data_IF_521589916412
#
_entry.id   IF_521589916412
#
_cell.length_a   1.000
_cell.length_b   1.000
_cell.length_c   1.000
_cell.angle_alpha   90.00
_cell.angle_beta   90.00
_cell.angle_gamma   90.00
#
_symmetry.space_group_name_H-M   'P 1'
#
loop_
_entity.id
_entity.type
_entity.pdbx_description
1 polymer ?
#
# COMPACT_ATOMS: atom_id res chain seq x y z
N UNK A 1 -21.65 -4.12 19.33
CA UNK A 1 -21.87 -2.63 18.06
C UNK A 1 -20.28 -1.62 18.14
N UNK A 2 -20.60 -0.86 19.00
CA UNK A 2 -19.64 0.47 19.24
C UNK A 2 -18.47 0.15 19.46
N UNK A 3 -17.91 -1.22 20.38
CA UNK A 3 -15.97 -1.63 19.84
C UNK A 3 -16.12 -1.76 18.62
N UNK A 4 -16.82 -2.81 17.38
CA UNK A 4 -16.61 -2.78 16.21
C UNK A 4 -16.58 -1.76 15.35
N UNK A 5 -17.37 -0.64 15.39
CA UNK A 5 -16.96 0.56 14.47
C UNK A 5 -15.89 2.16 15.55
N UNK A 6 -15.68 1.36 16.63
CA UNK A 6 -14.11 2.26 17.25
C UNK A 6 -13.40 1.25 16.98
N UNK A 7 -12.80 0.56 16.01
CA UNK A 7 -12.00 -0.49 15.19
C UNK A 7 -11.91 -0.64 14.56
N UNK A 8 -12.91 -0.32 13.96
CA UNK A 8 -13.25 0.23 12.13
C UNK A 8 -12.87 1.60 11.82
N UNK A 9 -13.12 2.72 12.98
CA UNK A 9 -12.83 3.96 12.94
C UNK A 9 -10.86 4.05 12.89
N UNK A 10 -10.62 3.59 13.80
CA UNK A 10 -8.92 3.45 14.35
C UNK A 10 -8.21 3.01 13.28
N UNK A 11 -8.19 1.67 12.64
CA UNK A 11 -7.38 1.24 11.64
C UNK A 11 -7.63 1.64 10.16
N UNK A 12 -9.32 1.79 9.96
CA UNK A 12 -9.36 2.70 8.76
C UNK A 12 -9.04 3.96 8.89
N UNK A 13 -9.41 4.70 9.79
CA UNK A 13 -9.28 6.36 10.14
C UNK A 13 -7.99 6.87 10.57
N UNK A 14 -7.41 6.16 11.72
CA UNK A 14 -6.65 6.69 12.31
C UNK A 14 -4.85 6.28 12.11
N UNK A 15 -4.74 5.82 11.87
CA UNK A 15 -3.71 5.75 11.02
C UNK A 15 -2.59 6.74 10.59
N UNK A 16 -1.75 7.04 10.79
CA UNK A 16 -0.41 8.73 9.76
C UNK A 16 -0.39 7.61 8.58
N UNK A 17 -0.79 7.96 7.75
CA UNK A 17 -0.56 7.18 6.57
C UNK A 17 0.24 7.58 5.55
N UNK A 18 1.37 9.20 6.03
CA UNK A 18 1.79 9.65 4.92
C UNK A 18 3.34 9.08 5.09
N UNK A 19 3.80 8.08 6.40
CA UNK A 19 5.03 7.70 6.03
C UNK A 19 4.91 6.71 5.44
N UNK A 20 3.85 5.68 5.35
CA UNK A 20 3.78 4.18 4.77
C UNK A 20 3.33 4.77 3.14
N UNK A 21 2.37 5.43 3.32
CA UNK A 21 1.89 5.71 1.98
C UNK A 21 3.15 6.64 0.88
N UNK A 22 3.96 8.12 1.65
CA UNK A 22 4.47 8.72 1.11
C UNK A 22 5.60 8.47 1.21
N UNK A 23 6.52 8.18 2.37
CA UNK A 23 8.29 8.77 2.67
C UNK A 23 8.87 7.25 2.33
N UNK A 24 8.09 6.31 2.22
CA UNK A 24 8.48 5.13 2.08
C UNK A 24 8.62 4.64 0.61
N UNK A 25 7.61 4.71 -0.02
CA UNK A 25 7.94 4.64 -1.72
C UNK A 25 8.67 5.81 -1.86
N UNK A 26 8.83 6.99 -1.61
CA UNK A 26 9.67 7.91 -2.35
C UNK A 26 11.36 7.27 -2.10
N UNK A 27 11.82 6.85 -1.07
CA UNK A 27 13.11 6.21 -0.70
C UNK A 27 13.05 5.08 -1.09
N UNK A 28 12.24 4.27 -1.45
CA UNK A 28 12.16 3.13 -2.47
C UNK A 28 12.74 2.86 -3.45
N UNK A 29 11.91 4.12 -4.50
CA UNK A 29 12.08 4.29 -5.84
C UNK A 29 13.24 5.00 -5.80
N UNK A 30 13.88 5.45 -5.25
CA UNK A 30 15.19 6.29 -5.14
C UNK A 30 16.22 5.31 -5.25
N UNK A 31 15.87 4.73 -3.72
CA UNK A 31 17.17 3.40 -4.00
C UNK A 31 17.11 2.35 -5.07
N UNK A 32 15.73 1.95 -5.36
CA UNK A 32 15.84 0.78 -6.87
C UNK A 32 16.25 1.38 -7.73
N UNK A 33 16.02 2.99 -7.99
CA UNK A 33 17.21 3.56 -9.11
C UNK A 33 18.56 4.03 -9.12
N UNK A 34 19.23 4.24 -7.96
CA UNK A 34 20.02 3.89 -7.53
C UNK A 34 20.81 2.54 -7.49
N UNK A 35 19.77 1.38 -7.44
CA UNK A 35 20.54 0.16 -7.42
C UNK A 35 20.27 -0.21 -9.01
N UNK A 36 19.73 -0.07 -9.82
CA UNK A 36 19.08 -0.54 -11.18
C UNK A 36 19.34 -0.08 -12.19
N UNK A 37 20.55 0.10 -13.26
CA UNK A 37 20.86 0.37 -13.96
C UNK A 37 19.86 -0.16 -15.48
N UNK A 38 19.30 -1.20 -15.46
CA UNK A 38 18.38 -2.05 -16.43
C UNK A 38 17.28 -1.04 -16.10
N UNK A 39 16.46 -0.35 -17.01
CA UNK A 39 15.02 -0.58 -16.89
C UNK A 39 13.64 -1.49 -16.71
N UNK A 40 14.34 -2.89 -17.21
CA UNK A 40 13.54 -3.64 -16.98
C UNK A 40 13.42 -4.17 -15.55
N UNK A 41 14.52 -3.97 -15.43
CA UNK A 41 14.67 -4.32 -13.56
C UNK A 41 14.18 -3.47 -13.16
N UNK A 42 14.22 -2.17 -13.21
CA UNK A 42 13.49 -1.44 -12.12
C UNK A 42 12.03 -1.65 -12.02
N UNK A 43 11.50 -1.51 -13.71
CA UNK A 43 10.01 -1.90 -13.59
C UNK A 43 9.38 -3.34 -12.80
N UNK A 44 10.15 -4.06 -13.16
CA UNK A 44 9.69 -5.55 -12.72
C UNK A 44 9.84 -5.23 -10.74
N UNK A 45 10.83 -4.60 -10.40
CA UNK A 45 11.20 -4.33 -9.24
C UNK A 45 9.94 -3.57 -8.38
N UNK A 46 9.86 -2.64 -9.32
CA UNK A 46 8.39 -1.88 -8.86
C UNK A 46 7.40 -2.44 -8.82
N UNK A 47 7.12 -3.45 -9.71
CA UNK A 47 5.32 -4.12 -10.20
C UNK A 47 5.70 -5.10 -8.74
N UNK A 48 6.81 -6.03 -8.51
CA UNK A 48 7.36 -6.76 -7.32
C UNK A 48 7.02 -6.25 -6.31
N UNK A 49 7.03 -5.24 -6.27
CA UNK A 49 6.99 -4.36 -5.01
C UNK A 49 5.40 -3.52 -4.32
N UNK A 50 5.03 -3.62 -5.59
CA UNK A 50 3.71 -2.91 -5.47
C UNK A 50 2.36 -4.41 -5.26
N UNK A 51 3.13 -5.11 -5.77
CA UNK A 51 2.23 -6.44 -5.67
C UNK A 51 2.69 -7.12 -4.25
N UNK A 52 3.56 -7.19 -3.31
CA UNK A 52 3.75 -7.55 -2.23
C UNK A 52 2.91 -5.76 -1.41
N UNK A 53 3.06 -4.86 -1.40
CA UNK A 53 2.32 -4.31 -0.76
C UNK A 53 0.96 -4.34 -0.74
N UNK A 54 0.62 -4.54 -2.01
CA UNK A 54 -0.87 -4.69 -2.31
C UNK A 54 -1.58 -5.95 -1.40
N UNK A 55 -0.80 -6.98 -1.16
CA UNK A 55 -0.89 -8.75 -0.29
C UNK A 55 -0.92 -8.01 0.89
N UNK A 56 0.02 -7.62 1.45
CA UNK A 56 0.31 -7.27 2.89
C UNK A 56 -0.81 -6.08 3.22
N UNK A 57 -1.06 -5.00 2.65
CA UNK A 57 -2.25 -4.31 2.92
C UNK A 57 -3.44 -5.24 3.04
N UNK A 58 -3.87 -6.11 2.28
CA UNK A 58 -5.39 -6.66 2.22
C UNK A 58 -5.33 -7.50 3.03
N UNK A 59 -4.10 -8.45 4.07
CA UNK A 59 -4.03 -8.81 4.57
C UNK A 59 -4.32 -8.74 6.45
N UNK A 60 -3.35 -7.35 6.03
CA UNK A 60 -3.60 -6.24 7.61
C UNK A 60 -5.20 -6.02 7.50
N UNK A 61 -6.09 -5.55 6.29
CA UNK A 61 -7.28 -4.70 6.73
C UNK A 61 -7.89 -5.92 6.62
N UNK A 62 -7.79 -7.13 5.85
CA UNK A 62 -8.71 -7.84 6.48
C UNK A 62 -8.81 -9.00 7.49
N UNK A 63 -7.53 -8.81 8.24
CA UNK A 63 -7.35 -10.21 9.34
C UNK A 63 -8.90 -9.76 10.51
N UNK A 64 -9.75 -9.16 10.33
CA UNK A 64 -10.80 -9.29 11.43
C UNK A 64 -11.76 -9.91 10.80
N UNK A 65 -11.55 -9.50 9.12
CA UNK A 65 -12.72 -10.95 8.25
C UNK A 65 -12.32 -12.25 8.59
N UNK A 66 -10.78 -12.35 8.57
CA UNK A 66 -10.36 -13.55 8.06
C UNK A 66 -10.16 -14.31 9.78
N UNK A 67 -10.52 -13.65 10.73
CA UNK A 67 -10.15 -14.32 11.99
C UNK A 67 -11.96 -14.36 12.73
N UNK A 68 -12.76 -13.92 12.32
CA UNK A 68 -14.26 -14.11 12.27
C UNK A 68 -14.66 -13.46 13.15
N UNK A 69 -13.96 -12.24 13.64
CA UNK A 69 -14.22 -10.88 14.14
C UNK A 69 -16.22 -10.54 14.29
N UNK A 70 -16.56 -10.55 12.87
CA UNK A 70 -17.90 -10.47 12.71
C UNK A 70 -18.34 -11.65 13.00
N UNK A 71 -19.45 -11.42 13.98
CA UNK A 71 -20.95 -12.04 13.98
C UNK A 71 -21.83 -12.32 12.77
N UNK A 72 -22.62 -11.24 12.14
CA UNK A 72 -23.04 -11.14 11.32
C UNK A 72 -22.44 -10.68 10.07
N UNK A 73 -23.07 -11.60 8.85
CA UNK A 73 -22.45 -12.01 8.22
C UNK A 73 -22.29 -10.58 6.71
N UNK A 74 -23.78 -9.55 6.86
CA UNK A 74 -23.66 -8.52 6.25
C UNK A 74 -22.48 -7.49 6.88
N UNK A 75 -22.26 -7.81 7.98
CA UNK A 75 -21.22 -6.20 8.63
C UNK A 75 -19.97 -6.96 7.94
N UNK A 76 -20.01 -7.88 7.25
CA UNK A 76 -18.16 -8.87 6.92
C UNK A 76 -18.19 -8.71 5.95
N UNK A 77 -19.17 -8.60 5.16
CA UNK A 77 -19.13 -7.79 3.77
C UNK A 77 -19.15 -6.84 3.36
N UNK A 78 -19.62 -6.29 3.96
CA UNK A 78 -19.36 -4.16 4.14
C UNK A 78 -18.11 -3.69 4.39
N UNK A 79 -17.65 -4.55 5.35
CA UNK A 79 -16.26 -4.34 6.01
C UNK A 79 -15.25 -5.00 4.94
N UNK A 80 -15.31 -6.34 3.99
CA UNK A 80 -14.42 -6.16 3.16
C UNK A 80 -14.81 -5.20 2.06
N UNK A 81 -15.63 -4.93 1.70
CA UNK A 81 -15.52 -3.47 0.56
C UNK A 81 -14.88 -2.51 0.40
N UNK A 82 -14.96 -2.07 1.85
CA UNK A 82 -14.33 -1.04 2.24
C UNK A 82 -12.86 -1.42 2.56
N UNK A 83 -12.61 -2.08 3.10
CA UNK A 83 -11.49 -2.76 3.01
C UNK A 83 -10.44 -2.96 1.56
N UNK A 84 -11.30 -3.38 0.68
CA UNK A 84 -10.44 -3.46 -0.96
C UNK A 84 -10.54 -2.07 -1.01
N UNK A 85 -11.28 -1.13 -1.29
CA UNK A 85 -11.16 -0.24 -1.72
C UNK A 85 -10.38 0.89 -1.04
N UNK A 86 -9.88 0.67 0.27
CA UNK A 86 -8.79 1.14 0.75
C UNK A 86 -7.20 0.66 0.36
N UNK A 87 -7.46 -0.41 -0.08
CA UNK A 87 -6.25 -1.66 -0.53
C UNK A 87 -6.18 -0.58 -1.58
N UNK A 88 -6.72 -0.43 -2.83
CA UNK A 88 -6.53 0.35 -3.98
C UNK A 88 -6.55 1.59 -4.00
N UNK A 89 -6.89 2.49 -2.86
CA UNK A 89 -6.16 3.57 -2.73
C UNK A 89 -5.05 3.54 -2.58
N UNK A 90 -4.27 2.61 -1.28
CA UNK A 90 -3.41 2.76 -0.83
C UNK A 90 -1.85 1.92 -2.12
N UNK A 91 -2.44 1.63 -2.74
CA UNK A 91 -1.94 1.21 -3.81
C UNK A 91 -1.54 1.91 -4.78
N UNK A 92 -3.07 2.97 -5.03
CA UNK A 92 -2.53 3.74 -6.16
C UNK A 92 -1.68 5.15 -5.41
N UNK A 93 -1.83 5.58 -4.66
CA UNK A 93 -0.54 6.69 -3.74
C UNK A 93 0.19 5.85 -3.56
N UNK A 94 0.92 4.56 -2.87
CA UNK A 94 2.12 4.41 -3.52
C UNK A 94 2.43 4.06 -4.83
N UNK A 95 1.99 3.91 -5.59
CA UNK A 95 2.49 3.05 -6.85
C UNK A 95 3.12 4.91 -7.27
N UNK A 96 1.98 5.62 -7.54
CA UNK A 96 2.52 7.22 -7.78
C UNK A 96 3.60 7.28 -7.00
N UNK A 97 4.00 7.35 -5.91
CA UNK A 97 4.64 7.90 -5.46
C UNK A 97 6.64 7.32 -5.63
N UNK A 98 6.26 5.40 -5.60
CA UNK A 98 7.50 4.84 -5.90
C UNK A 98 8.28 5.03 -7.38
N UNK A 99 7.28 5.37 -8.65
CA UNK A 99 7.20 5.69 -9.88
C UNK A 99 7.80 6.65 -9.56
N UNK A 100 7.37 7.85 -9.13
CA UNK A 100 7.71 9.56 -9.36
C UNK A 100 8.98 9.68 -8.76
N UNK A 101 9.46 8.91 -7.76
CA UNK A 101 11.08 9.08 -7.07
C UNK A 101 11.74 8.21 -8.04
N UNK A 102 11.73 7.24 -8.72
CA UNK A 102 12.17 6.16 -9.45
C UNK A 102 13.07 7.18 -10.55
N UNK A 103 11.17 7.79 -10.92
CA UNK A 103 11.87 8.56 -12.52
C UNK A 103 12.91 9.37 -11.93
N UNK A 104 12.66 10.42 -10.72
CA UNK A 104 12.86 11.13 -10.38
C UNK A 104 14.85 11.02 -10.47
N UNK A 105 14.76 9.57 -9.65
CA UNK A 105 16.07 8.97 -9.13
C UNK A 105 16.71 8.68 -10.33
N UNK A 106 16.39 8.22 -11.33
CA UNK A 106 16.75 8.26 -12.82
C UNK A 106 17.69 9.33 -13.65
N UNK A 107 16.97 10.55 -13.33
CA UNK A 107 17.43 11.56 -13.90
C UNK A 107 18.46 12.02 -12.59
N UNK A 108 18.54 12.02 -11.51
CA UNK A 108 19.07 12.38 -10.20
C UNK A 108 20.58 11.71 -10.58
N UNK A 109 20.71 10.32 -10.79
CA UNK A 109 21.76 10.02 -11.09
C UNK A 109 22.23 9.74 -11.85
N UNK A 110 21.54 10.45 -13.26
CA UNK A 110 22.71 10.63 -14.59
C UNK A 110 22.24 9.38 -15.58
N UNK A 111 21.64 8.62 -15.38
CA UNK A 111 20.84 7.11 -15.74
C UNK A 111 20.57 7.19 -16.87
N UNK A 112 20.65 7.67 -18.50
CA UNK A 112 20.21 7.90 -19.43
C UNK A 112 20.46 6.68 -20.33
#
# INVERSE_FOLDING_TARGET
MALNAAYLANVVLGASRFIPLVIAPVILGLVISRAFESPRMIVVTILTMLILVSVLNSITLLAPVLFGVFEERSYADWFTYLSLYRVFGNLLFTAFHLIASALGGIFLWGRW
#
